data_IF_360816068012
#
_entry.id   IF_360816068012
#
_cell.length_a   1.000
_cell.length_b   1.000
_cell.length_c   1.000
_cell.angle_alpha   90.00
_cell.angle_beta   90.00
_cell.angle_gamma   90.00
#
_symmetry.space_group_name_H-M   'P 1'
#
loop_
_entity.id
_entity.type
_entity.pdbx_description
1 polymer ?
#
# COMPACT_ATOMS: atom_id res chain seq x y z
N UNK A 1 -33.10 14.74 36.18
CA UNK A 1 -33.54 12.84 36.01
C UNK A 1 -34.30 12.89 34.96
N UNK A 2 -33.52 12.26 33.85
CA UNK A 2 -33.81 12.08 32.25
C UNK A 2 -33.54 10.56 32.17
N UNK A 3 -34.52 10.08 31.91
CA UNK A 3 -34.53 8.32 31.72
C UNK A 3 -33.73 8.14 30.77
N UNK A 4 -32.53 7.22 29.95
CA UNK A 4 -32.39 6.89 29.20
C UNK A 4 -32.91 5.62 28.65
N UNK A 5 -33.94 5.89 27.60
CA UNK A 5 -34.42 4.69 26.77
C UNK A 5 -33.06 3.76 26.01
N UNK A 6 -33.05 2.59 26.14
CA UNK A 6 -32.40 1.83 25.50
C UNK A 6 -33.52 1.23 24.47
N UNK A 7 -33.21 1.11 22.97
CA UNK A 7 -34.02 0.48 22.23
C UNK A 7 -32.87 -0.74 21.82
N UNK A 8 -33.16 -1.40 21.95
CA UNK A 8 -32.78 -3.20 21.87
C UNK A 8 -32.86 -3.20 20.24
N UNK A 9 -31.92 -3.44 19.34
CA UNK A 9 -32.50 -3.92 18.11
C UNK A 9 -31.63 -5.10 17.61
N UNK A 10 -32.84 -6.25 17.70
CA UNK A 10 -32.32 -7.75 17.16
C UNK A 10 -32.18 -7.14 15.28
N UNK A 11 -30.85 -7.67 15.45
CA UNK A 11 -30.28 -7.68 13.72
C UNK A 11 -30.15 -9.30 13.22
N UNK A 12 -31.34 -9.83 12.61
CA UNK A 12 -31.06 -11.29 12.15
C UNK A 12 -29.82 -11.37 11.06
N UNK A 13 -28.57 -12.08 11.23
CA UNK A 13 -27.47 -12.88 10.69
C UNK A 13 -28.22 -12.92 9.46
N UNK A 14 -27.97 -12.46 8.50
CA UNK A 14 -27.76 -13.62 7.18
C UNK A 14 -26.23 -13.22 6.22
N UNK A 15 -25.37 -14.31 6.86
CA UNK A 15 -23.70 -14.76 6.46
C UNK A 15 -24.02 -14.41 5.10
N UNK A 16 -23.38 -13.51 4.70
CA UNK A 16 -22.75 -13.39 2.60
C UNK A 16 -21.44 -13.59 3.10
N UNK A 17 -20.85 -14.63 2.48
CA UNK A 17 -19.72 -14.80 2.51
C UNK A 17 -18.58 -13.57 1.28
N UNK A 18 -18.59 -12.80 2.21
CA UNK A 18 -17.29 -11.87 1.63
C UNK A 18 -15.64 -12.34 1.68
N UNK A 19 -15.16 -12.56 0.47
CA UNK A 19 -13.68 -12.97 0.34
C UNK A 19 -12.84 -11.89 0.87
N UNK A 20 -12.62 -11.79 1.42
CA UNK A 20 -12.33 -10.45 2.62
C UNK A 20 -9.99 -10.83 2.14
N UNK A 21 -9.53 -10.50 1.50
CA UNK A 21 -8.22 -10.46 1.59
C UNK A 21 -7.74 -10.06 3.20
N UNK A 22 -7.22 -11.37 3.60
CA UNK A 22 -7.40 -11.08 4.72
C UNK A 22 -5.44 -11.56 5.24
N UNK A 23 -4.51 -10.69 5.87
CA UNK A 23 -3.62 -11.15 6.19
C UNK A 23 -3.13 -12.21 6.96
N UNK A 24 -2.49 -13.59 6.78
CA UNK A 24 -2.21 -14.55 7.35
C UNK A 24 -1.12 -14.22 9.01
N UNK A 25 -2.04 -14.29 9.67
CA UNK A 25 -1.25 -14.71 11.14
C UNK A 25 -0.71 -16.21 11.20
N UNK A 26 0.49 -15.91 10.77
CA UNK A 26 0.98 -17.76 11.68
C UNK A 26 1.47 -17.45 12.83
N UNK A 27 0.83 -18.14 13.45
CA UNK A 27 1.62 -18.42 14.95
C UNK A 27 1.45 -20.01 14.96
N UNK A 28 3.20 -20.23 15.66
CA UNK A 28 3.05 -22.02 15.82
C UNK A 28 4.69 -21.64 16.57
N UNK A 29 4.91 -21.93 17.62
CA UNK A 29 6.28 -21.89 18.53
C UNK A 29 5.90 -23.49 18.15
N UNK A 30 7.20 -24.24 18.44
CA UNK A 30 7.72 -25.25 19.13
C UNK A 30 9.17 -25.62 18.72
N UNK A 31 10.43 -25.72 19.22
CA UNK A 31 11.93 -25.91 19.17
C UNK A 31 12.29 -27.05 18.08
N UNK A 32 13.36 -26.69 17.49
CA UNK A 32 14.41 -27.49 17.58
C UNK A 32 14.25 -28.44 16.06
N UNK A 33 15.12 -28.09 15.27
CA UNK A 33 16.16 -29.48 14.77
C UNK A 33 17.38 -28.32 13.54
N UNK A 34 18.42 -28.09 13.48
CA UNK A 34 19.53 -27.86 12.82
C UNK A 34 19.31 -29.20 11.41
N UNK A 35 19.06 -28.88 10.56
CA UNK A 35 19.77 -29.68 9.41
C UNK A 35 19.91 -28.23 8.21
N UNK A 36 21.46 -28.72 8.19
CA UNK A 36 22.11 -27.33 6.97
C UNK A 36 21.41 -28.12 5.87
N UNK A 37 20.46 -27.24 4.59
CA UNK A 37 20.94 -27.51 3.28
C UNK A 37 21.22 -25.83 2.73
N UNK A 38 22.03 -25.99 1.98
CA UNK A 38 22.49 -24.94 0.80
C UNK A 38 20.82 -24.76 -0.26
N UNK A 39 21.56 -23.42 -0.64
CA UNK A 39 20.59 -23.15 -1.64
C UNK A 39 19.47 -22.57 -1.67
N UNK A 40 18.64 -22.05 -1.44
CA UNK A 40 17.63 -21.09 -1.82
C UNK A 40 18.05 -19.36 -1.51
N UNK A 41 17.75 -19.31 -3.05
CA UNK A 41 18.32 -18.23 -3.43
C UNK A 41 17.25 -16.80 -2.62
N UNK A 42 18.11 -16.79 -1.42
CA UNK A 42 17.25 -15.67 -0.49
C UNK A 42 17.39 -13.92 -1.23
N UNK A 43 16.45 -13.55 -1.65
CA UNK A 43 16.65 -11.82 -2.55
C UNK A 43 16.77 -11.38 -0.60
N UNK A 44 17.75 -10.88 -0.22
CA UNK A 44 18.19 -10.27 0.72
C UNK A 44 17.91 -8.98 0.74
N UNK A 45 16.94 -8.22 1.57
CA UNK A 45 16.13 -6.95 1.26
C UNK A 45 17.32 -6.10 2.10
N UNK A 46 17.32 -5.33 0.89
CA UNK A 46 18.45 -3.91 0.96
C UNK A 46 18.76 -3.39 2.54
N UNK A 47 20.08 -3.34 2.69
CA UNK A 47 20.15 -2.22 3.96
C UNK A 47 19.44 -0.73 3.75
N UNK A 48 19.33 -0.33 4.56
CA UNK A 48 18.95 1.28 4.80
C UNK A 48 19.75 1.70 4.22
N UNK A 49 20.70 1.94 3.91
CA UNK A 49 22.13 3.08 2.99
C UNK A 49 21.63 2.61 1.95
N UNK A 50 21.67 0.64 1.40
CA UNK A 50 21.35 0.77 0.10
C UNK A 50 19.81 1.37 -0.41
N UNK A 51 19.03 1.76 0.67
CA UNK A 51 17.49 1.68 0.41
C UNK A 51 17.53 3.23 -0.28
N UNK A 52 18.33 3.90 0.93
CA UNK A 52 18.53 5.48 0.98
C UNK A 52 19.28 5.69 -0.73
N UNK A 53 20.38 5.16 -0.82
CA UNK A 53 21.58 5.26 -2.36
C UNK A 53 20.31 4.88 -3.59
N UNK A 54 19.81 3.99 -3.56
CA UNK A 54 18.95 3.56 -4.69
C UNK A 54 17.65 4.89 -4.60
N UNK A 55 16.82 4.53 -4.16
CA UNK A 55 16.09 5.59 -3.78
C UNK A 55 16.23 7.25 -4.23
N UNK A 56 17.55 7.39 -3.53
CA UNK A 56 18.32 8.91 -3.68
C UNK A 56 17.86 9.16 -5.53
N UNK A 57 18.83 8.41 -5.84
CA UNK A 57 19.12 8.07 -6.90
C UNK A 57 17.90 8.06 -8.04
N UNK A 58 16.96 7.29 -7.88
CA UNK A 58 15.48 7.19 -8.46
C UNK A 58 14.66 8.28 -8.30
N UNK A 59 14.78 9.14 -7.55
CA UNK A 59 13.73 9.92 -7.14
C UNK A 59 14.49 11.47 -7.62
N UNK A 60 15.92 11.32 -8.01
CA UNK A 60 16.90 12.22 -8.40
C UNK A 60 16.80 13.51 -7.17
N UNK A 61 17.20 13.27 -6.26
CA UNK A 61 17.62 13.58 -4.87
C UNK A 61 18.65 13.09 -3.96
N UNK A 62 19.19 13.64 -3.23
CA UNK A 62 19.95 13.88 -2.31
C UNK A 62 19.35 12.46 -1.05
N UNK A 63 20.50 11.46 -0.66
CA UNK A 63 20.10 10.00 -0.23
C UNK A 63 19.33 10.60 1.37
N UNK A 64 20.06 11.85 2.05
CA UNK A 64 19.54 12.26 3.11
C UNK A 64 18.57 12.77 3.61
N UNK A 65 17.66 12.79 2.16
CA UNK A 65 16.12 13.34 2.42
C UNK A 65 15.51 12.29 2.27
N UNK A 66 16.01 11.33 2.49
CA UNK A 66 15.13 9.73 2.73
C UNK A 66 15.12 9.22 3.79
N UNK A 67 14.18 9.91 4.62
CA UNK A 67 13.66 9.94 6.01
C UNK A 67 12.84 8.80 6.39
N UNK A 68 11.89 8.77 5.78
CA UNK A 68 10.64 7.67 5.84
C UNK A 68 11.18 6.29 5.15
N UNK A 69 12.82 5.35 5.53
CA UNK A 69 12.99 4.29 4.87
C UNK A 69 12.52 3.02 5.14
N UNK A 70 11.19 3.20 5.95
CA UNK A 70 10.23 1.96 6.29
C UNK A 70 9.49 2.06 4.89
N UNK A 71 9.15 3.34 4.18
CA UNK A 71 8.31 3.05 3.00
C UNK A 71 8.89 2.68 2.22
N UNK A 72 10.51 3.25 1.65
CA UNK A 72 10.93 2.75 0.77
C UNK A 72 11.24 1.41 0.65
N UNK A 73 11.63 0.57 1.75
CA UNK A 73 11.83 -0.83 1.95
C UNK A 73 10.28 -1.72 1.34
N UNK A 74 8.95 -1.01 1.75
CA UNK A 74 7.96 -1.63 1.46
C UNK A 74 7.74 -1.18 -0.09
N UNK A 75 7.76 -0.32 -0.77
CA UNK A 75 8.17 0.07 -2.25
C UNK A 75 8.81 -0.92 -2.51
N UNK A 76 10.06 -1.00 -2.55
CA UNK A 76 10.98 -1.84 -2.76
C UNK A 76 10.21 -3.40 -2.56
N UNK A 77 10.01 -4.05 -1.93
CA UNK A 77 9.34 -5.14 -1.91
C UNK A 77 8.11 -5.24 -2.64
N UNK A 78 7.55 -4.09 -2.94
CA UNK A 78 6.28 -4.72 -4.14
C UNK A 78 6.77 -3.71 -5.61
N UNK A 79 7.80 -3.52 -6.12
CA UNK A 79 8.33 -3.34 -6.90
C UNK A 79 8.35 -4.28 -8.23
N UNK A 80 7.92 -3.69 -8.99
CA UNK A 80 7.57 -5.02 -10.43
C UNK A 80 6.30 -5.77 -10.20
N UNK A 81 5.78 -5.71 -9.06
CA UNK A 81 4.87 -6.45 -8.97
C UNK A 81 3.67 -6.54 -10.01
N UNK A 82 3.08 -7.57 -10.51
CA UNK A 82 2.41 -7.57 -11.66
C UNK A 82 0.87 -6.60 -11.14
N UNK A 83 0.35 -6.07 -12.65
CA UNK A 83 -0.84 -5.51 -12.26
C UNK A 83 -1.75 -6.69 -12.26
N UNK A 84 -3.04 -7.01 -11.69
CA UNK A 84 -4.15 -7.40 -11.61
C UNK A 84 -5.14 -6.61 -11.04
N UNK A 85 -6.64 -6.52 -11.62
CA UNK A 85 -7.74 -5.84 -11.23
C UNK A 85 -8.34 -6.09 -10.32
N UNK A 86 -8.17 -5.68 -9.27
CA UNK A 86 -9.04 -6.41 -8.16
C UNK A 86 -7.83 -7.42 -7.14
N UNK A 87 -6.46 -7.25 -7.43
CA UNK A 87 -5.76 -8.29 -6.66
C UNK A 87 -4.77 -7.56 -5.84
N UNK A 88 -4.53 -8.16 -4.64
CA UNK A 88 -3.89 -7.28 -3.33
C UNK A 88 -3.22 -8.20 -2.99
N UNK A 89 -2.10 -9.55 -3.50
CA UNK A 89 -0.95 -9.89 -3.26
C UNK A 89 0.20 -10.02 -3.62
N UNK A 90 1.20 -10.73 -3.78
CA UNK A 90 2.23 -10.55 -4.52
C UNK A 90 1.95 -11.60 -6.08
N UNK A 91 1.21 -12.10 -6.31
CA UNK A 91 0.57 -12.60 -7.63
C UNK A 91 -0.35 -11.47 -8.23
N UNK A 92 -0.47 -10.40 -8.20
CA UNK A 92 -1.01 -9.56 -8.31
C UNK A 92 -1.49 -8.36 -7.68
N UNK A 93 -1.16 -7.14 -8.15
CA UNK A 93 -1.80 -5.72 -7.01
C UNK A 93 -2.43 -4.76 -8.04
N UNK A 94 -3.66 -4.38 -8.07
CA UNK A 94 -4.11 -2.97 -8.81
C UNK A 94 -3.95 -1.78 -7.70
N UNK A 95 -4.12 -0.68 -8.16
CA UNK A 95 -3.94 0.82 -8.25
C UNK A 95 -4.29 1.14 -7.02
N UNK A 96 -5.53 0.57 -6.61
CA UNK A 96 -6.06 1.27 -5.05
C UNK A 96 -5.83 -0.08 -3.80
N UNK A 97 -5.44 -1.23 -4.49
CA UNK A 97 -5.52 -2.30 -3.32
C UNK A 97 -3.80 -2.11 -3.08
N UNK A 98 -2.62 -2.03 -4.03
CA UNK A 98 -1.60 -1.34 -3.33
C UNK A 98 -1.27 0.03 -2.64
N UNK A 99 -2.45 1.14 -2.78
CA UNK A 99 -2.37 1.96 -2.21
C UNK A 99 -2.44 1.71 -0.51
N UNK A 100 -3.99 1.26 -0.75
CA UNK A 100 -4.43 0.54 0.60
C UNK A 100 -3.07 0.04 1.40
N UNK A 101 -2.72 -1.09 0.81
CA UNK A 101 -1.88 -1.79 1.64
C UNK A 101 -0.53 -1.39 2.22
N UNK A 102 0.15 0.21 1.13
CA UNK A 102 0.88 0.79 1.89
C UNK A 102 0.69 1.62 3.42
N UNK A 103 -0.92 2.44 2.90
CA UNK A 103 -1.15 3.24 3.89
C UNK A 103 -1.28 2.28 5.30
N UNK A 104 -2.15 1.18 5.36
CA UNK A 104 -2.46 0.26 6.29
C UNK A 104 -0.87 -0.17 6.67
N UNK A 105 0.37 -0.34 6.37
CA UNK A 105 1.92 -1.06 6.87
C UNK A 105 2.24 0.14 7.20
N UNK A 106 2.49 1.69 6.58
CA UNK A 106 3.40 3.03 6.98
C UNK A 106 2.40 3.49 7.57
N UNK A 107 0.98 3.83 7.45
CA UNK A 107 0.42 5.08 8.75
C UNK A 107 -0.64 4.22 9.41
N UNK A 108 -1.13 3.11 10.20
CA UNK A 108 -1.69 2.03 10.49
C UNK A 108 -3.44 2.87 9.87
N UNK A 109 -3.47 3.19 8.58
CA UNK A 109 -4.71 4.13 8.40
C UNK A 109 -5.21 2.83 7.02
N UNK A 110 -6.43 2.21 7.20
CA UNK A 110 -7.08 1.54 6.65
C UNK A 110 -7.99 2.65 5.31
N UNK A 111 -7.24 2.15 3.85
CA UNK A 111 -7.99 2.28 2.59
C UNK A 111 -8.49 1.46 2.10
N UNK A 112 -9.81 1.84 2.02
CA UNK A 112 -10.69 0.74 1.07
C UNK A 112 -11.71 0.81 -0.17
N UNK A 113 -11.94 0.82 -1.11
CA UNK A 113 -12.75 0.53 -2.29
C UNK A 113 -11.83 1.02 -3.51
N UNK A 114 -12.03 1.39 -4.53
CA UNK A 114 -12.34 2.23 -5.55
C UNK A 114 -11.29 2.80 -5.90
N UNK A 115 -10.59 3.64 -7.01
CA UNK A 115 -9.42 5.28 -6.48
C UNK A 115 -10.56 6.30 -6.90
N UNK A 116 -11.51 6.39 -6.92
CA UNK A 116 -13.02 6.77 -6.92
C UNK A 116 -13.49 7.33 -5.45
N UNK A 117 -13.91 5.61 -4.83
CA UNK A 117 -14.12 5.80 -3.31
C UNK A 117 -12.93 6.41 -2.68
N UNK A 118 -12.06 6.44 -2.85
CA UNK A 118 -10.48 6.87 -1.74
C UNK A 118 -10.81 8.32 -1.92
N UNK A 119 -11.20 8.74 -3.33
CA UNK A 119 -10.82 10.07 -3.34
C UNK A 119 -12.22 10.81 -2.34
N UNK A 120 -13.26 10.24 -2.27
CA UNK A 120 -14.30 10.37 -1.71
C UNK A 120 -14.10 10.83 0.04
N UNK A 121 -13.07 10.10 0.03
CA UNK A 121 -12.48 10.18 1.70
C UNK A 121 -11.31 11.06 2.17
N UNK A 122 -10.88 11.21 1.04
CA UNK A 122 -9.36 12.61 1.30
C UNK A 122 -9.75 14.50 1.24
N UNK A 123 -9.20 14.89 1.60
CA UNK A 123 -9.16 16.65 1.90
C UNK A 123 -8.25 16.88 0.47
N UNK A 124 -9.20 17.69 -0.81
CA UNK A 124 -8.14 17.81 -1.79
C UNK A 124 -7.17 18.89 -1.17
N UNK A 125 -6.17 19.13 -1.43
CA UNK A 125 -5.16 19.79 -1.46
C UNK A 125 -4.21 20.86 -2.87
N UNK A 126 -3.86 21.55 -2.88
CA UNK A 126 -3.08 22.56 -3.78
C UNK A 126 -1.67 21.48 -3.73
N UNK A 127 -1.13 21.76 -4.95
CA UNK A 127 0.34 20.98 -5.79
C UNK A 127 1.44 21.89 -4.68
N UNK A 128 1.47 22.81 -4.54
CA UNK A 128 2.11 23.54 -3.31
C UNK A 128 2.35 23.12 -1.99
N UNK A 129 0.94 22.53 -1.56
CA UNK A 129 0.80 21.15 -0.08
C UNK A 129 1.49 20.24 -0.15
N UNK A 130 2.03 19.86 -1.28
CA UNK A 130 2.29 17.91 -1.54
C UNK A 130 3.26 17.80 -0.81
N UNK A 131 3.44 16.76 0.22
CA UNK A 131 4.40 15.61 1.11
C UNK A 131 4.43 14.38 0.54
N UNK A 132 5.24 13.69 0.60
CA UNK A 132 5.40 12.76 0.71
C UNK A 132 4.28 11.62 1.54
N UNK A 133 4.03 10.50 0.90
CA UNK A 133 2.84 9.89 1.25
C UNK A 133 1.38 10.31 0.55
N UNK A 134 1.37 11.37 0.33
CA UNK A 134 0.09 12.42 -0.60
C UNK A 134 -0.59 11.03 -1.25
N UNK A 135 -1.60 11.40 -1.52
CA UNK A 135 -2.54 10.49 -2.79
C UNK A 135 -2.74 11.22 -4.07
N UNK A 136 -2.58 10.63 -4.76
CA UNK A 136 -2.49 11.55 -6.51
C UNK A 136 -3.75 10.59 -6.87
N UNK A 137 -5.07 11.61 -7.63
CA UNK A 137 -5.63 10.61 -8.20
C UNK A 137 -5.90 11.16 -9.75
N UNK A 138 -6.29 10.67 -10.66
CA UNK A 138 -5.99 10.24 -12.24
C UNK A 138 -7.32 10.09 -12.64
N UNK A 139 -7.42 10.92 -13.55
CA UNK A 139 -9.15 10.68 -14.95
C UNK A 139 -8.33 10.24 -15.63
N UNK A 140 -8.02 9.09 -16.13
CA UNK A 140 -6.97 8.01 -17.50
C UNK A 140 -7.65 8.13 -18.29
N UNK A 141 -9.41 7.54 -17.80
CA UNK A 141 -10.60 7.04 -18.69
C UNK A 141 -11.60 8.22 -18.48
N UNK A 142 -12.05 9.11 -19.76
CA UNK A 142 -13.27 10.13 -19.27
C UNK A 142 -12.93 10.72 -17.79
N UNK A 143 -13.97 11.30 -17.77
CA UNK A 143 -14.56 12.06 -16.82
C UNK A 143 -14.33 11.90 -15.19
N UNK A 144 -13.96 10.08 -14.81
CA UNK A 144 -14.04 9.80 -13.43
C UNK A 144 -13.08 9.26 -13.24
N UNK A 145 -12.58 9.56 -11.51
CA UNK A 145 -11.23 9.52 -11.53
C UNK A 145 -11.07 7.50 -11.41
N UNK A 146 -10.05 7.25 -12.05
CA UNK A 146 -9.66 5.40 -12.51
C UNK A 146 -8.69 5.07 -12.29
N UNK A 147 -7.70 5.82 -11.53
CA UNK A 147 -6.23 5.49 -11.08
C UNK A 147 -5.81 6.40 -10.17
N UNK A 148 -5.09 6.02 -9.10
CA UNK A 148 -4.09 6.57 -7.87
C UNK A 148 -2.98 6.05 -7.25
N UNK A 149 -2.00 6.80 -7.25
CA UNK A 149 -0.91 6.43 -6.71
C UNK A 149 -0.18 7.62 -5.79
N UNK A 150 0.87 7.50 -5.23
CA UNK A 150 0.84 7.89 -3.80
C UNK A 150 2.45 8.73 -4.34
N UNK A 151 2.44 10.14 -3.82
CA UNK A 151 3.61 11.19 -3.93
C UNK A 151 4.49 10.42 -3.65
N UNK A 152 5.69 10.95 -3.68
CA UNK A 152 6.84 10.62 -2.98
C UNK A 152 7.62 11.72 -3.06
N UNK A 153 8.48 12.16 -3.92
CA UNK A 153 8.93 13.50 -3.66
C UNK A 153 9.77 14.14 -5.12
N UNK A 154 10.43 14.89 -5.13
CA UNK A 154 10.32 15.53 -6.82
C UNK A 154 9.95 15.24 -7.88
N UNK A 155 8.38 15.55 -8.03
CA UNK A 155 7.58 15.26 -9.04
C UNK A 155 7.45 13.06 -8.93
N UNK A 156 7.64 12.95 -8.63
CA UNK A 156 7.89 11.54 -8.68
C UNK A 156 6.58 10.70 -7.50
N UNK A 157 6.21 9.91 -7.77
CA UNK A 157 5.12 9.18 -7.41
C UNK A 157 4.81 7.25 -8.19
N UNK A 158 4.78 6.51 -6.76
CA UNK A 158 4.43 5.44 -7.06
C UNK A 158 2.89 4.94 -7.20
N UNK A 159 3.06 4.10 -8.16
CA UNK A 159 1.73 3.30 -8.40
C UNK A 159 1.56 2.05 -9.18
N UNK A 160 0.70 1.39 -9.28
CA UNK A 160 0.40 -0.15 -9.89
C UNK A 160 -0.17 0.32 -11.51
N UNK A 161 1.02 0.15 -12.19
CA UNK A 161 -0.08 0.45 -13.57
C UNK A 161 -0.22 -1.42 -14.99
N UNK A 162 -0.90 -1.31 -15.13
CA UNK A 162 -1.39 -2.13 -15.82
C UNK A 162 0.02 -2.87 -17.07
N UNK A 163 1.01 -1.55 -17.12
CA UNK A 163 1.82 -1.88 -18.29
C UNK A 163 3.14 -2.55 -17.46
N UNK A 164 3.58 -2.11 -16.59
CA UNK A 164 4.97 -2.18 -15.43
C UNK A 164 4.74 -3.44 -13.71
N UNK A 165 3.37 -2.88 -14.00
CA UNK A 165 2.97 -3.48 -12.21
C UNK A 165 3.55 -2.08 -11.51
N UNK A 166 4.07 -2.21 -9.84
CA UNK A 166 4.22 -1.46 -9.05
C UNK A 166 5.83 -0.96 -9.68
N UNK A 167 5.29 0.68 -9.72
CA UNK A 167 6.73 1.61 -10.71
C UNK A 167 6.85 2.95 -9.68
N UNK A 168 7.93 3.59 -10.16
CA UNK A 168 7.86 4.63 -9.92
C UNK A 168 8.30 5.83 -11.41
N UNK A 169 6.95 6.74 -11.54
CA UNK A 169 6.96 8.10 -12.19
C UNK A 169 7.08 9.02 -12.04
#
# INVERSE_FOLDING_TARGET
MNKLKQNLFLISFTAIALSACQPHKKLSNTAEKQVILKDSKTSSALSNSQLKTKYGALLTIDESRIENVALYALIDEWYGTAYKYGGCDKNGVDCSNFVGIVYQQIYATSLKGSSASIFNQCKVITKKELKEGDLLFFKIEGNSISHIGMYLQNNKFVHATTKKGVMIN
#
